data_IF_024285787673
#
_entry.id   IF_024285787673
#
_cell.length_a   1.000
_cell.length_b   1.000
_cell.length_c   1.000
_cell.angle_alpha   90.00
_cell.angle_beta   90.00
_cell.angle_gamma   90.00
#
_symmetry.space_group_name_H-M   'P 1'
#
loop_
_entity.id
_entity.type
_entity.pdbx_description
1 polymer ?
#
# COMPACT_ATOMS: atom_id res chain seq x y z
N UNK A 1 8.03 -16.91 -15.91
CA UNK A 1 8.62 -15.63 -15.77
C UNK A 1 9.33 -16.02 -14.69
N UNK A 2 10.52 -14.55 -15.29
CA UNK A 2 11.55 -15.10 -14.59
C UNK A 2 11.43 -13.81 -13.32
N UNK A 3 11.83 -14.68 -11.87
CA UNK A 3 12.10 -13.86 -10.81
C UNK A 3 12.32 -12.69 -10.38
N UNK A 4 13.46 -12.25 -11.39
CA UNK A 4 14.00 -10.84 -11.28
C UNK A 4 13.16 -10.23 -12.18
N UNK A 5 12.38 -10.26 -13.22
CA UNK A 5 11.36 -9.71 -13.82
C UNK A 5 10.04 -9.27 -12.82
N UNK A 6 9.40 -10.04 -12.17
CA UNK A 6 8.66 -9.97 -11.35
C UNK A 6 8.95 -9.02 -10.51
N UNK A 7 9.91 -9.03 -9.68
CA UNK A 7 10.12 -8.09 -8.21
C UNK A 7 10.03 -6.53 -8.63
N UNK A 8 10.75 -6.55 -10.22
CA UNK A 8 11.07 -5.26 -10.79
C UNK A 8 9.41 -4.87 -10.89
N UNK A 9 8.93 -5.71 -11.32
CA UNK A 9 7.05 -5.33 -11.61
C UNK A 9 6.70 -5.05 -10.39
N UNK A 10 6.98 -5.84 -9.10
CA UNK A 10 5.98 -5.82 -7.98
C UNK A 10 7.05 -3.92 -7.14
N UNK A 11 8.00 -3.46 -7.27
CA UNK A 11 8.50 -2.00 -7.12
C UNK A 11 7.76 -1.48 -8.09
N UNK A 12 7.56 -1.60 -9.46
CA UNK A 12 7.27 -0.63 -10.25
C UNK A 12 5.31 -0.20 -9.79
N UNK A 13 4.83 -1.53 -9.24
CA UNK A 13 3.25 -1.00 -8.87
C UNK A 13 3.47 -0.75 -7.40
N UNK A 14 4.70 -1.07 -6.71
CA UNK A 14 4.57 -0.26 -5.38
C UNK A 14 4.96 1.21 -5.40
N UNK A 15 5.81 1.60 -6.67
CA UNK A 15 5.79 2.96 -6.76
C UNK A 15 4.34 3.80 -6.85
N UNK A 16 3.50 3.51 -8.33
CA UNK A 16 2.83 3.68 -8.70
C UNK A 16 1.66 3.86 -7.46
N UNK A 17 0.99 2.97 -7.32
CA UNK A 17 -0.03 2.86 -6.24
C UNK A 17 0.65 3.79 -4.88
N UNK A 18 1.93 4.32 -4.31
CA UNK A 18 2.59 5.51 -3.30
C UNK A 18 1.73 6.74 -4.47
N UNK A 19 1.98 6.86 -5.71
CA UNK A 19 1.54 8.30 -6.59
C UNK A 19 -0.14 8.37 -5.89
N UNK A 20 -0.67 6.90 -6.38
CA UNK A 20 -2.26 7.29 -6.40
C UNK A 20 -2.47 7.77 -5.02
N UNK A 21 -1.95 7.08 -4.01
CA UNK A 21 -2.16 7.19 -2.71
C UNK A 21 -2.38 8.75 -2.75
N UNK A 22 -1.54 8.93 -2.93
CA UNK A 22 -0.44 10.66 -2.60
C UNK A 22 -2.13 11.58 -3.17
N UNK A 23 -2.28 11.49 -4.51
CA UNK A 23 -3.36 11.91 -5.52
C UNK A 23 -4.67 11.88 -4.79
N UNK A 24 -4.98 10.86 -3.82
CA UNK A 24 -6.54 10.72 -3.43
C UNK A 24 -6.40 11.87 -2.39
N UNK A 25 -5.79 12.65 -1.82
CA UNK A 25 -5.79 14.35 -1.27
C UNK A 25 -7.35 15.03 -1.06
N UNK A 26 -7.21 14.89 -2.58
CA UNK A 26 -8.60 15.80 -2.98
C UNK A 26 -9.68 15.08 -3.15
N UNK A 27 -9.94 13.52 -3.25
CA UNK A 27 -11.08 13.06 -2.48
C UNK A 27 -11.71 12.83 -1.18
N UNK A 28 -10.98 13.33 -0.45
CA UNK A 28 -11.00 13.32 1.12
C UNK A 28 -11.58 14.86 1.13
N UNK A 29 -11.37 15.93 0.25
CA UNK A 29 -12.11 16.72 0.70
C UNK A 29 -14.38 16.59 0.46
N UNK A 30 -14.47 15.82 0.26
CA UNK A 30 -16.16 15.85 -0.34
C UNK A 30 -16.63 15.34 0.87
N UNK A 31 -17.96 15.78 1.29
CA UNK A 31 -18.91 15.77 2.50
C UNK A 31 -19.80 14.75 2.20
N UNK A 32 -20.27 14.42 0.62
CA UNK A 32 -21.32 13.30 0.61
C UNK A 32 -20.64 11.98 1.30
N UNK A 33 -21.71 11.20 1.75
CA UNK A 33 -21.85 10.08 2.63
C UNK A 33 -21.25 8.74 1.89
N UNK A 34 -21.93 8.96 0.33
CA UNK A 34 -21.86 7.61 -0.51
C UNK A 34 -20.84 7.51 -1.14
N UNK A 35 -20.28 8.91 -1.72
CA UNK A 35 -18.69 9.30 -2.32
C UNK A 35 -17.19 9.00 -1.45
N UNK A 36 -17.90 9.08 -0.09
CA UNK A 36 -16.76 8.94 1.19
C UNK A 36 -16.46 7.38 1.24
N UNK A 37 -17.63 6.39 1.07
CA UNK A 37 -17.17 5.28 1.07
C UNK A 37 -17.38 4.45 -0.72
N UNK A 38 -16.79 4.95 -1.39
CA UNK A 38 -16.34 4.42 -2.36
C UNK A 38 -14.56 5.22 -2.72
N UNK A 39 -14.62 6.17 -2.16
CA UNK A 39 -12.95 6.30 -1.53
C UNK A 39 -12.62 5.64 -0.68
N UNK A 40 -13.45 4.87 0.44
CA UNK A 40 -13.43 3.65 1.51
C UNK A 40 -13.05 2.50 1.18
N UNK A 41 -13.67 2.38 -0.62
CA UNK A 41 -13.05 1.05 -1.27
C UNK A 41 -12.27 0.75 -2.14
N UNK A 42 -12.05 1.94 -2.12
CA UNK A 42 -10.40 2.04 -3.70
C UNK A 42 -9.42 2.10 -2.54
N UNK A 43 -9.17 3.06 -1.36
CA UNK A 43 -7.98 3.04 -1.08
C UNK A 43 -7.94 1.36 0.08
N UNK A 44 -8.76 0.92 0.33
CA UNK A 44 -8.46 -0.63 0.49
C UNK A 44 -7.96 -1.43 -0.37
N UNK A 45 -8.87 -1.18 -1.72
CA UNK A 45 -7.97 -1.91 -2.80
C UNK A 45 -6.79 -1.76 -3.23
N UNK A 46 -6.13 -0.38 -3.11
CA UNK A 46 -4.73 0.08 -3.39
C UNK A 46 -4.21 -0.60 -2.07
N UNK A 47 -4.42 -0.33 -0.80
CA UNK A 47 -3.96 -1.15 0.43
C UNK A 47 -3.66 -2.56 0.08
N UNK A 48 -4.59 -3.16 -0.79
CA UNK A 48 -4.01 -4.87 -0.49
C UNK A 48 -3.28 -4.89 -1.52
N UNK A 49 -3.50 -4.65 -2.83
CA UNK A 49 -2.43 -4.94 -3.97
C UNK A 49 -0.84 -3.91 -3.19
N UNK A 50 -0.76 -3.34 -2.75
CA UNK A 50 0.86 -3.15 -2.06
C UNK A 50 0.79 -4.45 -0.93
N UNK A 51 -0.08 -4.27 -0.34
CA UNK A 51 0.50 -5.35 0.98
C UNK A 51 1.03 -6.67 0.08
N UNK A 52 0.44 -7.35 -0.77
CA UNK A 52 1.20 -8.44 -1.69
C UNK A 52 2.23 -7.88 -2.52
N UNK A 53 2.73 -6.57 -2.90
CA UNK A 53 3.49 -6.43 -3.60
C UNK A 53 5.47 -6.25 -2.82
N UNK A 54 4.61 -5.58 -1.39
CA UNK A 54 5.66 -5.75 -0.21
C UNK A 54 5.85 -6.85 0.35
N UNK A 55 5.07 -7.45 0.35
CA UNK A 55 5.75 -9.06 1.09
C UNK A 55 6.05 -9.65 -0.01
N UNK A 56 6.33 -9.47 -1.21
CA UNK A 56 6.80 -10.12 -2.08
C UNK A 56 8.84 -9.71 -2.20
N UNK A 57 8.21 -7.98 -2.28
CA UNK A 57 9.82 -7.61 -1.65
C UNK A 57 10.53 -8.10 -1.24
N UNK A 58 9.72 -7.83 0.71
CA UNK A 58 10.59 -8.53 1.54
C UNK A 58 11.01 -9.78 1.56
N UNK A 59 10.19 -10.61 1.26
CA UNK A 59 10.48 -12.23 1.04
C UNK A 59 11.50 -12.28 0.59
N UNK A 60 11.92 -11.73 -0.81
CA UNK A 60 12.82 -11.64 -1.40
C UNK A 60 14.31 -11.43 -1.35
N UNK A 61 14.18 -10.20 0.00
CA UNK A 61 15.26 -9.84 1.06
C UNK A 61 16.03 -10.63 1.21
N UNK A 62 17.63 -11.63 1.34
CA UNK A 62 18.95 -11.76 1.41
C UNK A 62 18.63 -11.79 3.15
N UNK A 63 19.10 -9.84 3.25
CA UNK A 63 19.61 -10.14 4.40
C UNK A 63 18.27 -9.92 5.62
N UNK A 64 18.65 -10.42 6.54
CA UNK A 64 17.63 -10.21 7.57
C UNK A 64 17.65 -9.07 8.58
N UNK A 65 18.63 -8.13 8.56
CA UNK A 65 17.89 -7.06 8.92
C UNK A 65 17.61 -5.50 8.29
N UNK A 66 17.30 -5.98 6.87
CA UNK A 66 16.88 -5.54 5.83
C UNK A 66 15.44 -5.81 5.63
N UNK A 67 14.96 -7.30 5.80
CA UNK A 67 14.03 -7.91 5.99
C UNK A 67 13.21 -7.53 7.03
N UNK A 68 13.86 -7.25 8.29
CA UNK A 68 13.23 -6.58 9.36
C UNK A 68 12.51 -5.50 9.26
N UNK A 69 13.46 -4.89 8.66
CA UNK A 69 13.56 -3.14 8.33
C UNK A 69 12.13 -2.94 7.67
N UNK A 70 12.40 -3.41 6.66
CA UNK A 70 11.26 -3.71 5.76
C UNK A 70 9.79 -3.60 6.33
N UNK A 71 9.68 -4.92 7.18
CA UNK A 71 8.77 -5.53 7.69
C UNK A 71 8.00 -4.59 8.85
N UNK A 72 8.97 -3.98 9.50
CA UNK A 72 8.31 -3.26 10.14
C UNK A 72 7.84 -1.77 9.69
N UNK A 73 8.26 -1.28 8.64
CA UNK A 73 8.30 -0.28 7.75
C UNK A 73 6.66 -0.34 7.15
N UNK A 74 6.62 -1.38 6.27
CA UNK A 74 5.12 -2.13 6.09
C UNK A 74 4.16 -2.09 6.63
N UNK A 75 4.69 -2.60 8.00
CA UNK A 75 3.19 -2.88 9.28
C UNK A 75 3.22 -1.63 9.75
N UNK A 76 3.72 -0.57 9.83
CA UNK A 76 3.49 1.01 10.42
C UNK A 76 2.52 1.49 9.18
N UNK A 77 3.08 1.22 7.88
CA UNK A 77 2.25 1.71 6.82
C UNK A 77 0.91 1.24 6.73
N UNK A 78 0.25 -0.36 6.88
CA UNK A 78 -0.62 0.05 7.57
C UNK A 78 -1.62 -0.21 8.27
N UNK A 79 -0.56 -0.27 9.43
CA UNK A 79 -1.69 0.56 10.60
C UNK A 79 -2.15 1.54 10.64
N UNK A 80 -1.25 2.64 9.84
CA UNK A 80 -1.86 4.05 9.86
C UNK A 80 -3.03 4.17 8.49
N UNK A 81 -3.39 3.20 7.97
CA UNK A 81 -4.03 3.20 6.96
C UNK A 81 -5.51 2.29 7.57
N UNK A 82 -5.35 1.62 8.34
CA UNK A 82 -6.31 1.29 9.12
C UNK A 82 -6.55 1.87 9.96
N UNK A 83 -5.59 2.85 10.80
CA UNK A 83 -6.26 3.60 11.49
C UNK A 83 -7.20 4.98 11.20
N UNK A 84 -6.74 5.44 9.93
CA UNK A 84 -7.07 6.35 9.35
C UNK A 84 -8.53 5.71 8.92
N UNK A 85 -8.88 4.66 8.72
CA UNK A 85 -10.39 4.00 8.63
C UNK A 85 -11.16 3.86 9.93
N UNK A 86 -10.54 3.85 11.25
CA UNK A 86 -11.43 3.51 12.34
C UNK A 86 -11.35 4.86 12.92
N UNK A 87 -11.08 6.13 12.53
CA UNK A 87 -11.33 7.08 13.31
C UNK A 87 -12.65 7.90 12.22
N UNK A 88 -13.27 7.09 12.04
CA UNK A 88 -14.92 6.99 11.82
C UNK A 88 -15.89 7.06 12.76
#
# INVERSE_FOLDING_TARGET
MDFGTELKGCVCRINNCAIELFSMEEDLEIEDEDSWDLVGRDLRLKATFMYIDLSRVISSCESDERKKTLTGLANKFFYFMDESWAMR
#
